data_IF_067627550193
#
_entry.id   IF_067627550193
#
_cell.length_a   1.000
_cell.length_b   1.000
_cell.length_c   1.000
_cell.angle_alpha   90.00
_cell.angle_beta   90.00
_cell.angle_gamma   90.00
#
_symmetry.space_group_name_H-M   'P 1'
#
loop_
_entity.id
_entity.type
_entity.pdbx_description
1 polymer ?
#
# COMPACT_ATOMS: atom_id res chain seq x y z
N UNK A 1 26.82 22.33 -3.33
CA UNK A 1 25.43 21.07 -4.32
C UNK A 1 25.97 20.12 -4.48
N UNK A 2 25.42 19.21 -4.00
CA UNK A 2 25.04 17.83 -3.87
C UNK A 2 24.67 17.27 -4.95
N UNK A 3 25.04 17.22 -5.83
CA UNK A 3 24.79 16.16 -7.17
C UNK A 3 24.35 14.75 -7.23
N UNK A 4 22.69 14.66 -6.63
CA UNK A 4 22.12 13.13 -6.85
C UNK A 4 22.29 12.72 -7.54
N UNK A 5 23.18 11.74 -8.29
CA UNK A 5 22.68 10.70 -9.37
C UNK A 5 21.68 10.14 -9.15
N UNK A 6 21.43 10.17 -10.91
CA UNK A 6 19.92 9.21 -11.00
C UNK A 6 20.46 7.73 -10.41
N UNK A 7 19.58 7.06 -9.38
CA UNK A 7 20.01 5.96 -9.01
C UNK A 7 18.84 4.89 -9.91
N UNK A 8 19.64 3.41 -10.24
CA UNK A 8 19.23 2.71 -11.05
C UNK A 8 17.84 2.08 -10.00
N UNK A 9 16.62 1.79 -10.74
CA UNK A 9 15.21 1.18 -10.00
C UNK A 9 15.70 0.00 -9.50
N UNK A 10 16.89 -1.00 -10.30
CA UNK A 10 17.50 -2.21 -9.53
C UNK A 10 18.02 -2.17 -8.45
N UNK A 11 19.09 -0.96 -8.33
CA UNK A 11 19.70 -1.12 -7.19
C UNK A 11 19.15 -0.95 -6.02
N UNK A 12 17.73 -0.30 -5.45
CA UNK A 12 16.91 -0.38 -4.16
C UNK A 12 16.32 -1.59 -4.00
N UNK A 13 17.03 -2.65 -4.74
CA UNK A 13 16.22 -4.58 -4.01
C UNK A 13 17.10 -4.80 -3.20
N UNK A 14 18.08 -4.22 -2.94
CA UNK A 14 19.38 -5.27 -1.97
C UNK A 14 19.28 -4.20 -0.16
N UNK A 15 18.81 -2.86 -0.57
CA UNK A 15 19.02 -1.76 0.20
C UNK A 15 18.20 -2.35 1.53
N UNK A 16 18.88 -2.06 2.76
CA UNK A 16 18.23 -2.39 4.22
C UNK A 16 17.01 -1.43 4.30
N UNK A 17 16.11 -1.17 5.48
CA UNK A 17 15.58 -0.27 5.54
C UNK A 17 16.44 1.24 5.95
N UNK A 18 17.01 1.03 7.45
CA UNK A 18 18.11 1.73 7.38
C UNK A 18 18.77 2.46 6.19
N UNK A 19 19.31 2.03 5.26
CA UNK A 19 20.10 2.53 3.91
C UNK A 19 19.14 3.21 3.46
N UNK A 20 17.85 2.78 2.64
CA UNK A 20 16.96 3.49 2.63
C UNK A 20 16.45 5.08 3.20
N UNK A 21 16.53 4.68 4.78
CA UNK A 21 15.95 6.48 5.51
C UNK A 21 17.22 6.81 5.59
N UNK A 22 18.15 6.80 5.49
CA UNK A 22 19.54 7.65 5.46
C UNK A 22 19.96 8.27 3.88
N UNK A 23 19.62 7.31 2.99
CA UNK A 23 19.55 7.87 1.18
C UNK A 23 18.05 9.30 1.40
N UNK A 24 17.31 8.77 1.76
CA UNK A 24 16.11 9.69 1.82
C UNK A 24 15.93 10.76 2.91
N UNK A 25 16.82 10.69 3.82
CA UNK A 25 17.29 11.55 4.70
C UNK A 25 16.02 11.52 5.97
N UNK A 26 15.37 10.54 6.18
CA UNK A 26 14.24 10.61 7.12
C UNK A 26 14.65 11.23 8.57
N UNK A 27 13.70 12.12 8.79
CA UNK A 27 14.34 12.40 10.40
C UNK A 27 13.14 11.60 11.00
N UNK A 28 13.73 12.00 12.51
CA UNK A 28 12.85 11.47 13.82
C UNK A 28 11.15 11.29 13.69
N UNK A 29 10.90 12.83 13.23
CA UNK A 29 9.54 13.18 12.73
C UNK A 29 8.98 12.89 11.99
N UNK A 30 9.86 12.33 10.33
CA UNK A 30 8.80 11.93 9.71
C UNK A 30 8.48 10.48 9.89
N UNK A 31 9.36 9.43 10.63
CA UNK A 31 9.42 8.19 11.05
C UNK A 31 8.15 8.52 12.14
N UNK A 32 7.83 9.38 12.90
CA UNK A 32 6.89 9.33 13.89
C UNK A 32 5.41 9.77 13.05
N UNK A 33 5.33 10.89 11.92
CA UNK A 33 4.47 11.05 11.29
C UNK A 33 3.99 9.68 10.30
N UNK A 34 5.14 8.60 9.72
CA UNK A 34 5.03 8.00 9.35
C UNK A 34 3.91 7.20 9.63
N UNK A 35 3.89 6.54 11.23
CA UNK A 35 3.47 5.39 12.34
C UNK A 35 3.75 4.44 12.12
N UNK A 36 3.20 3.58 12.87
CA UNK A 36 3.76 1.96 13.06
C UNK A 36 3.41 1.01 11.77
N UNK A 37 4.57 0.71 11.22
CA UNK A 37 4.70 0.05 9.57
C UNK A 37 3.45 -1.09 9.99
N UNK A 38 3.11 -1.70 11.11
CA UNK A 38 2.11 -2.94 11.05
C UNK A 38 0.72 -2.25 11.26
N UNK A 39 0.34 -1.36 11.37
CA UNK A 39 -0.92 -0.49 11.22
C UNK A 39 -1.54 -0.10 10.14
N UNK A 40 -0.70 0.30 8.99
CA UNK A 40 -0.98 0.46 7.92
C UNK A 40 -1.78 2.07 8.36
N UNK A 41 -1.34 2.77 9.18
CA UNK A 41 -1.55 4.24 9.47
C UNK A 41 -0.96 5.17 9.87
N UNK A 42 -1.22 6.16 9.12
CA UNK A 42 -0.62 7.71 9.45
C UNK A 42 -0.71 8.05 10.86
N UNK A 43 0.22 9.11 11.40
CA UNK A 43 0.35 9.33 12.82
C UNK A 43 0.44 11.01 12.88
N UNK A 44 -0.39 11.68 11.58
CA UNK A 44 -0.14 13.23 11.15
C UNK A 44 -1.08 13.84 11.90
N UNK A 45 -2.38 13.38 12.65
CA UNK A 45 -3.29 14.18 12.64
C UNK A 45 -4.81 13.96 12.18
N UNK A 46 -4.55 12.87 11.09
CA UNK A 46 -5.66 12.91 10.60
C UNK A 46 -7.22 11.89 11.53
N UNK A 47 -8.02 11.89 10.33
CA UNK A 47 -9.16 11.32 11.17
C UNK A 47 -9.49 10.00 10.92
N UNK A 48 -8.37 9.25 10.64
CA UNK A 48 -8.40 7.88 10.24
C UNK A 48 -7.32 7.50 12.05
N UNK A 49 -6.86 8.24 13.04
CA UNK A 49 -6.35 8.53 13.87
C UNK A 49 -7.52 7.02 14.78
N UNK A 50 -8.71 7.14 14.77
CA UNK A 50 -9.75 6.87 15.54
C UNK A 50 -9.32 5.35 15.18
N UNK A 51 -8.72 4.82 14.24
CA UNK A 51 -8.63 3.34 13.95
C UNK A 51 -7.39 2.93 14.60
N UNK A 52 -6.25 3.24 15.33
CA UNK A 52 -5.14 2.92 16.04
C UNK A 52 -5.96 2.72 17.66
N UNK A 53 -6.98 2.81 17.90
CA UNK A 53 -7.68 3.29 19.66
C UNK A 53 -8.65 1.81 19.24
N UNK A 54 -9.11 1.39 18.24
CA UNK A 54 -10.27 0.10 18.03
C UNK A 54 -9.66 -0.94 18.89
N UNK A 55 -10.61 -1.40 19.33
CA UNK A 55 -10.47 -2.71 20.31
C UNK A 55 -10.16 -3.93 19.39
N UNK A 56 -10.54 -3.95 18.12
CA UNK A 56 -10.38 -5.32 17.08
C UNK A 56 -9.73 -4.59 15.77
N UNK A 57 -8.65 -5.09 15.58
CA UNK A 57 -7.47 -4.92 14.53
C UNK A 57 -8.09 -4.46 13.21
N UNK A 58 -7.95 -3.41 12.44
CA UNK A 58 -8.45 -3.50 11.25
C UNK A 58 -7.89 -4.62 10.10
N UNK A 59 -8.84 -5.16 9.28
CA UNK A 59 -8.23 -5.70 7.95
C UNK A 59 -8.21 -4.63 6.82
N UNK A 60 -7.07 -4.12 6.16
CA UNK A 60 -7.24 -3.29 5.41
C UNK A 60 -7.28 -4.73 3.77
N UNK A 61 -7.38 -5.29 3.67
CA UNK A 61 -7.43 -5.95 2.83
C UNK A 61 -8.66 -6.25 2.33
N UNK A 62 -9.44 -6.22 3.14
CA UNK A 62 -11.32 -6.75 2.63
C UNK A 62 -11.43 -7.82 2.76
N UNK A 63 -10.55 -9.14 3.16
CA UNK A 63 -10.63 -10.47 3.56
C UNK A 63 -12.29 -10.96 4.12
N UNK A 64 -12.98 -11.83 2.82
CA UNK A 64 -14.17 -11.88 3.48
C UNK A 64 -15.07 -10.82 3.65
N UNK A 65 -14.84 -9.84 3.04
CA UNK A 65 -15.92 -9.29 2.57
C UNK A 65 -16.96 -9.62 1.12
N UNK A 66 -18.47 -10.24 1.81
CA UNK A 66 -19.39 -10.52 0.86
C UNK A 66 -19.30 -9.74 -0.30
N UNK A 67 -18.64 -9.53 -1.14
CA UNK A 67 -18.72 -8.58 -2.48
C UNK A 67 -19.49 -9.79 -3.63
N UNK A 68 -20.51 -9.22 -3.83
CA UNK A 68 -21.89 -9.96 -5.29
C UNK A 68 -20.49 -10.29 -6.38
N UNK A 69 -20.84 -11.09 -6.94
CA UNK A 69 -20.46 -11.76 -7.98
C UNK A 69 -18.51 -12.05 -7.99
N UNK A 70 -18.02 -12.15 -6.79
CA UNK A 70 -16.78 -12.21 -6.48
C UNK A 70 -16.32 -13.64 -7.16
N UNK A 71 -17.39 -14.64 -6.89
CA UNK A 71 -17.02 -15.78 -6.99
C UNK A 71 -17.24 -16.50 -8.18
N UNK A 72 -17.82 -15.89 -9.34
CA UNK A 72 -18.11 -15.92 -10.80
C UNK A 72 -16.69 -16.40 -11.49
N UNK A 73 -16.25 -15.74 -11.17
CA UNK A 73 -14.70 -16.00 -12.18
C UNK A 73 -13.44 -16.05 -11.38
N UNK A 74 -13.84 -16.89 -10.34
CA UNK A 74 -12.30 -17.27 -9.56
C UNK A 74 -11.23 -17.90 -10.64
N UNK A 75 -12.19 -19.16 -11.08
CA UNK A 75 -11.24 -19.37 -12.18
C UNK A 75 -9.99 -18.70 -13.33
N UNK A 76 -10.60 -17.82 -13.62
CA UNK A 76 -10.14 -16.25 -14.29
C UNK A 76 -9.08 -15.47 -13.55
N UNK A 77 -8.87 -15.23 -12.41
CA UNK A 77 -8.13 -14.27 -11.53
C UNK A 77 -6.73 -14.90 -12.31
N UNK A 78 -6.23 -16.50 -12.24
CA UNK A 78 -5.27 -17.14 -12.29
C UNK A 78 -4.57 -16.49 -13.94
N UNK A 79 -5.63 -16.16 -14.76
CA UNK A 79 -5.04 -15.54 -16.25
C UNK A 79 -5.19 -14.42 -16.21
N UNK A 80 -5.33 -13.76 -15.10
CA UNK A 80 -5.83 -12.21 -15.31
C UNK A 80 -6.84 -11.74 -16.24
N UNK A 81 -8.06 -12.24 -16.41
CA UNK A 81 -9.11 -12.41 -17.07
C UNK A 81 -10.54 -12.07 -16.31
N UNK A 82 -10.30 -12.15 -15.16
CA UNK A 82 -11.64 -11.75 -14.38
C UNK A 82 -11.66 -10.31 -14.74
N UNK A 83 -13.01 -10.57 -13.84
CA UNK A 83 -14.19 -8.82 -14.00
C UNK A 83 -13.90 -8.33 -12.73
N UNK A 84 -13.02 -7.19 -13.20
CA UNK A 84 -12.15 -6.72 -11.77
C UNK A 84 -13.53 -6.01 -11.12
N UNK A 85 -14.30 -5.21 -11.73
CA UNK A 85 -15.90 -4.71 -11.02
C UNK A 85 -16.22 -5.77 -9.46
N UNK A 86 -15.76 -7.58 -9.72
CA UNK A 86 -16.51 -8.44 -8.78
C UNK A 86 -14.99 -8.63 -7.64
N UNK A 87 -14.33 -7.72 -7.90
CA UNK A 87 -13.50 -8.01 -6.77
C UNK A 87 -13.81 -6.92 -6.04
N UNK A 88 -12.92 -7.33 -4.61
CA UNK A 88 -12.70 -6.21 -3.51
C UNK A 88 -12.18 -5.40 -3.58
N UNK A 89 -10.55 -4.93 -4.51
CA UNK A 89 -10.04 -4.04 -4.97
C UNK A 89 -10.68 -3.52 -6.47
N UNK A 90 -11.52 -2.75 -6.77
CA UNK A 90 -11.69 -2.37 -7.71
C UNK A 90 -10.82 -1.06 -7.81
N UNK A 91 -10.10 -1.36 -8.65
CA UNK A 91 -8.79 -0.38 -9.25
C UNK A 91 -9.78 0.29 -10.32
N UNK A 92 -10.08 1.46 -10.62
CA UNK A 92 -11.46 1.94 -11.74
C UNK A 92 -9.82 2.16 -12.38
N UNK A 93 -9.24 2.09 -13.19
CA UNK A 93 -7.94 1.81 -14.19
C UNK A 93 -8.28 3.31 -15.17
N UNK A 94 -7.93 4.00 -14.27
CA UNK A 94 -7.60 5.23 -15.57
C UNK A 94 -6.48 5.37 -16.43
N UNK A 95 -5.96 4.11 -16.79
CA UNK A 95 -4.58 3.63 -17.88
C UNK A 95 -5.25 2.21 -18.26
N UNK A 96 -6.21 2.60 -18.77
CA UNK A 96 -6.62 1.33 -20.33
C UNK A 96 -6.84 2.18 -21.33
N UNK A 97 -5.63 3.47 -21.19
CA UNK A 97 -5.38 3.69 -22.85
C UNK A 97 -4.31 3.28 -23.71
N UNK A 98 -5.31 2.18 -25.00
CA UNK A 98 -4.62 1.53 -25.90
C UNK A 98 -3.80 2.68 -27.04
#
# INVERSE_FOLDING_TARGET
>A
MTNHKPTNPKDSINKTTEELAEEARVTKEDLKALGPKSANLSDDGGDDEQLLHRKDKIDFGGEGLDVPGSELDDAQEKIGSEDEENNAYSQSNEDEEK
#
